data_IF_163860888997
#
_entry.id   IF_163860888997
#
_cell.length_a   1.000
_cell.length_b   1.000
_cell.length_c   1.000
_cell.angle_alpha   90.00
_cell.angle_beta   90.00
_cell.angle_gamma   90.00
#
_symmetry.space_group_name_H-M   'P 1'
#
loop_
_entity.id
_entity.type
_entity.pdbx_description
1 polymer ?
#
# COMPACT_ATOMS: atom_id res chain seq x y z
N UNK A 1 10.76 -26.23 -21.53
CA UNK A 1 11.55 -26.18 -23.10
C UNK A 1 12.41 -24.74 -22.76
N UNK A 2 11.66 -23.92 -22.43
CA UNK A 2 12.79 -22.50 -22.17
C UNK A 2 13.66 -22.09 -21.01
N UNK A 3 13.01 -23.01 -20.24
CA UNK A 3 13.98 -22.74 -19.13
C UNK A 3 15.63 -23.94 -19.18
N UNK A 4 15.10 -25.12 -20.06
CA UNK A 4 16.45 -25.89 -20.70
C UNK A 4 17.25 -25.53 -21.37
N UNK A 5 16.70 -24.58 -22.19
CA UNK A 5 17.34 -23.65 -23.01
C UNK A 5 18.72 -22.75 -22.86
N UNK A 6 18.22 -22.05 -21.13
CA UNK A 6 18.55 -20.94 -20.47
C UNK A 6 19.83 -21.54 -19.95
N UNK A 7 19.45 -22.97 -19.21
CA UNK A 7 20.16 -23.75 -18.46
C UNK A 7 21.55 -24.36 -19.24
N UNK A 8 21.17 -24.62 -20.58
CA UNK A 8 22.23 -25.13 -21.51
C UNK A 8 22.97 -23.26 -21.76
N UNK A 9 22.78 -22.41 -21.36
CA UNK A 9 23.81 -21.40 -22.04
C UNK A 9 23.11 -20.85 -22.92
N UNK A 10 22.01 -21.13 -23.68
CA UNK A 10 21.46 -20.49 -24.86
C UNK A 10 20.52 -19.39 -24.63
N UNK A 11 20.27 -18.69 -26.02
CA UNK A 11 19.26 -17.43 -26.23
C UNK A 11 18.10 -18.56 -26.63
N UNK A 12 17.07 -17.76 -26.21
CA UNK A 12 15.51 -18.14 -26.72
C UNK A 12 15.57 -17.62 -27.49
N UNK A 13 14.82 -18.04 -28.42
CA UNK A 13 14.20 -17.09 -29.80
C UNK A 13 12.98 -16.88 -30.11
N UNK A 14 12.58 -15.85 -30.02
CA UNK A 14 11.34 -15.13 -30.23
C UNK A 14 10.76 -16.15 -31.58
N UNK A 15 10.20 -17.06 -31.84
CA UNK A 15 9.26 -17.94 -32.78
C UNK A 15 7.68 -17.96 -32.22
N UNK A 16 6.95 -18.52 -33.25
CA UNK A 16 5.77 -19.20 -33.48
C UNK A 16 5.41 -20.44 -33.41
N UNK A 17 5.37 -21.36 -32.53
CA UNK A 17 5.46 -23.04 -32.35
C UNK A 17 4.19 -23.54 -32.43
N UNK A 18 4.09 -24.79 -33.04
CA UNK A 18 2.48 -25.11 -32.77
C UNK A 18 2.73 -26.24 -31.59
N UNK A 19 2.18 -26.86 -30.39
CA UNK A 19 1.57 -27.77 -29.88
C UNK A 19 1.10 -29.24 -30.89
N UNK A 20 1.93 -30.24 -30.51
CA UNK A 20 1.71 -31.34 -31.62
C UNK A 20 1.35 -32.43 -29.74
N UNK A 21 -0.14 -32.52 -29.56
CA UNK A 21 -0.65 -33.03 -28.41
C UNK A 21 -0.26 -34.53 -28.58
N UNK A 22 -0.14 -34.77 -29.71
CA UNK A 22 0.03 -36.81 -29.69
C UNK A 22 1.51 -36.67 -28.81
N UNK A 23 2.83 -35.93 -29.06
CA UNK A 23 3.86 -36.04 -28.96
C UNK A 23 4.47 -35.40 -27.70
N UNK A 24 3.42 -34.40 -27.36
CA UNK A 24 3.43 -33.59 -25.81
C UNK A 24 5.07 -32.87 -26.06
N UNK A 25 4.57 -32.58 -27.65
CA UNK A 25 6.27 -31.57 -27.98
C UNK A 25 5.51 -30.09 -29.28
N UNK A 26 6.50 -29.58 -28.54
CA UNK A 26 6.53 -28.41 -29.36
C UNK A 26 7.53 -28.43 -30.76
N UNK A 27 6.58 -26.96 -32.15
CA UNK A 27 7.38 -27.52 -32.99
C UNK A 27 7.67 -26.30 -33.73
N UNK A 28 8.93 -25.37 -34.41
CA UNK A 28 8.73 -24.29 -34.71
C UNK A 28 7.45 -24.28 -36.13
N UNK A 29 7.11 -23.19 -36.26
CA UNK A 29 6.35 -22.32 -37.12
C UNK A 29 7.11 -21.82 -38.25
N UNK A 30 7.54 -20.43 -37.07
CA UNK A 30 7.78 -19.25 -37.84
C UNK A 30 8.59 -18.35 -37.14
N UNK A 31 9.53 -17.99 -37.25
CA UNK A 31 10.98 -17.40 -36.86
C UNK A 31 10.00 -15.77 -37.10
N UNK A 32 10.14 -15.06 -36.13
CA UNK A 32 10.02 -13.61 -35.82
C UNK A 32 11.27 -12.54 -35.56
N UNK A 33 12.26 -13.48 -36.00
CA UNK A 33 13.81 -12.67 -35.78
C UNK A 33 13.83 -11.14 -36.89
N UNK A 34 13.39 -11.21 -38.05
CA UNK A 34 13.11 -10.15 -38.73
C UNK A 34 11.58 -9.21 -38.88
N UNK A 35 11.04 -9.66 -37.60
CA UNK A 35 9.12 -9.14 -37.85
C UNK A 35 9.67 -8.04 -36.90
N UNK A 36 9.63 -7.01 -37.77
CA UNK A 36 9.33 -5.41 -37.25
C UNK A 36 8.18 -5.97 -36.20
N UNK A 37 8.50 -5.09 -34.84
CA UNK A 37 6.81 -5.41 -34.42
C UNK A 37 6.40 -4.18 -34.40
N UNK A 38 4.82 -4.20 -35.24
CA UNK A 38 3.90 -3.33 -35.74
C UNK A 38 3.44 -2.52 -34.73
N UNK A 39 3.77 -2.54 -33.39
CA UNK A 39 3.14 -1.90 -32.27
C UNK A 39 4.11 -1.01 -31.35
N UNK A 40 5.59 -1.00 -32.37
CA UNK A 40 6.41 0.12 -32.07
C UNK A 40 6.60 1.01 -33.42
N UNK A 41 5.65 0.84 -34.22
CA UNK A 41 5.56 2.44 -34.69
C UNK A 41 4.55 3.39 -34.38
N UNK A 42 5.25 4.65 -33.95
CA UNK A 42 4.53 5.97 -33.71
C UNK A 42 3.35 5.92 -34.52
N UNK A 43 1.98 6.58 -33.77
CA UNK A 43 1.34 6.41 -34.57
C UNK A 43 1.18 7.70 -35.32
N UNK A 44 0.73 7.61 -36.74
CA UNK A 44 0.76 9.01 -36.87
C UNK A 44 -0.43 10.03 -36.88
N UNK A 45 -1.35 9.84 -36.34
CA UNK A 45 -2.33 10.71 -35.82
C UNK A 45 -2.39 11.08 -34.29
N UNK A 46 -0.65 11.02 -33.68
CA UNK A 46 -0.20 11.13 -32.21
C UNK A 46 0.80 12.19 -32.52
N UNK A 47 0.66 13.04 -31.91
CA UNK A 47 1.75 14.12 -32.27
C UNK A 47 2.64 13.71 -30.79
N UNK A 48 4.05 13.88 -30.88
CA UNK A 48 5.00 13.24 -30.40
C UNK A 48 5.14 14.05 -28.79
N UNK A 49 4.98 13.28 -27.83
CA UNK A 49 4.65 14.07 -26.06
C UNK A 49 5.93 14.47 -26.17
N UNK A 50 6.96 15.53 -25.54
CA UNK A 50 8.06 15.99 -25.69
C UNK A 50 7.74 15.76 -24.10
N UNK A 51 8.82 15.41 -22.47
CA UNK A 51 8.50 15.54 -21.39
C UNK A 51 9.64 16.20 -21.34
N UNK A 52 9.60 17.32 -20.53
CA UNK A 52 11.48 18.10 -20.02
C UNK A 52 12.00 17.42 -19.06
N UNK A 53 13.44 17.54 -19.13
CA UNK A 53 13.88 17.20 -17.33
C UNK A 53 13.45 17.59 -16.57
N UNK A 54 12.69 19.49 -16.69
CA UNK A 54 12.02 20.06 -15.93
C UNK A 54 11.28 19.47 -15.28
N UNK A 55 10.05 19.36 -16.25
CA UNK A 55 8.89 18.47 -15.61
C UNK A 55 9.26 17.06 -14.59
N UNK A 56 9.80 16.65 -15.47
CA UNK A 56 10.80 14.99 -14.71
C UNK A 56 11.09 15.73 -13.02
N UNK A 57 11.87 16.41 -13.33
CA UNK A 57 12.27 16.71 -11.93
C UNK A 57 11.34 17.15 -10.70
N UNK A 58 10.15 18.01 -11.54
CA UNK A 58 9.17 18.54 -10.34
C UNK A 58 8.42 17.50 -10.02
N UNK A 59 8.12 16.30 -11.12
CA UNK A 59 7.43 15.01 -10.45
C UNK A 59 7.98 14.45 -9.19
N UNK A 60 9.53 14.55 -9.54
CA UNK A 60 10.17 13.55 -8.70
C UNK A 60 10.48 14.32 -7.10
N UNK A 61 10.49 15.55 -7.12
CA UNK A 61 10.40 16.65 -6.11
C UNK A 61 8.76 16.57 -5.01
N UNK A 62 7.76 16.42 -5.78
CA UNK A 62 6.54 16.39 -5.61
C UNK A 62 6.00 14.64 -5.32
N UNK A 63 7.08 13.79 -5.51
CA UNK A 63 6.76 12.29 -5.20
C UNK A 63 6.37 12.09 -3.78
N UNK A 64 5.59 11.83 -3.51
CA UNK A 64 4.81 11.33 -2.47
C UNK A 64 5.92 10.00 -1.44
N UNK A 65 6.20 10.01 0.33
CA UNK A 65 6.61 8.69 0.12
C UNK A 65 5.98 7.09 -0.26
N UNK A 66 6.67 6.48 -0.77
CA UNK A 66 6.68 5.09 -1.50
C UNK A 66 6.04 4.10 -0.10
N UNK A 67 5.20 3.28 -0.34
CA UNK A 67 4.81 2.40 0.64
C UNK A 67 5.71 1.67 1.23
N UNK A 68 6.70 0.62 0.42
CA UNK A 68 8.14 0.32 0.88
C UNK A 68 8.58 1.27 1.75
N UNK A 69 8.83 2.57 1.16
CA UNK A 69 10.02 3.45 2.60
C UNK A 69 9.10 3.94 3.34
N UNK A 70 7.43 4.20 3.14
CA UNK A 70 7.14 4.12 4.66
C UNK A 70 6.73 2.87 5.56
N UNK A 71 7.05 1.41 5.25
CA UNK A 71 7.35 0.25 5.98
C UNK A 71 8.22 0.20 6.59
N UNK A 72 9.98 0.70 5.79
CA UNK A 72 10.96 1.06 6.16
C UNK A 72 11.00 2.21 7.53
N UNK A 73 10.41 2.76 7.32
CA UNK A 73 10.53 4.23 8.18
C UNK A 73 9.66 3.21 9.16
N UNK A 74 8.83 3.21 9.14
CA UNK A 74 7.96 2.33 10.77
C UNK A 74 8.83 1.64 11.22
N UNK A 75 9.55 0.73 10.69
CA UNK A 75 10.32 -0.61 11.78
C UNK A 75 11.32 0.07 12.07
N UNK A 76 12.11 1.15 10.88
CA UNK A 76 13.09 1.51 11.11
C UNK A 76 13.46 2.80 12.90
N UNK A 77 12.37 3.73 12.52
CA UNK A 77 11.92 5.22 13.24
C UNK A 77 11.55 4.76 14.25
N UNK A 78 9.97 4.21 14.26
CA UNK A 78 8.93 4.25 15.15
C UNK A 78 8.79 2.87 15.71
N UNK A 79 9.96 1.63 15.31
CA UNK A 79 9.98 -0.11 15.89
C UNK A 79 8.65 -0.38 15.98
N UNK A 80 8.30 -0.71 15.03
CA UNK A 80 6.90 -1.40 14.32
C UNK A 80 7.36 -2.39 14.36
N UNK A 81 6.92 -3.68 14.41
CA UNK A 81 6.85 -5.16 13.84
C UNK A 81 7.01 -5.10 12.08
N UNK A 82 7.76 -5.72 11.15
CA UNK A 82 7.21 -6.07 10.05
C UNK A 82 6.43 -6.23 9.50
N UNK A 83 5.10 -7.18 10.04
CA UNK A 83 4.07 -7.31 9.92
C UNK A 83 3.41 -5.91 10.30
N UNK A 84 2.81 -5.24 11.09
CA UNK A 84 2.15 -3.70 11.37
C UNK A 84 2.21 -2.61 10.54
N UNK A 85 4.15 -2.68 10.07
CA UNK A 85 4.24 -1.91 9.04
C UNK A 85 3.91 -2.40 8.04
N UNK A 86 3.90 -3.38 7.29
CA UNK A 86 3.33 -3.93 6.07
C UNK A 86 1.47 -3.54 6.01
N UNK A 87 1.31 -4.03 6.75
CA UNK A 87 -0.82 -4.03 7.44
C UNK A 87 -0.37 -2.30 6.73
N UNK A 88 -0.20 -1.57 7.67
CA UNK A 88 -0.66 0.19 8.00
C UNK A 88 0.08 1.03 6.28
N UNK A 89 0.90 0.28 6.02
CA UNK A 89 1.27 1.05 4.41
C UNK A 89 0.75 0.47 3.46
N UNK A 90 0.23 -0.91 3.49
CA UNK A 90 -0.71 -1.15 2.16
C UNK A 90 -1.63 -0.57 1.80
N UNK A 91 -2.52 0.24 2.56
CA UNK A 91 -3.61 1.42 2.14
C UNK A 91 -3.29 2.65 2.53
N UNK A 92 -3.21 3.17 1.43
CA UNK A 92 -2.64 4.62 1.37
C UNK A 92 -3.54 5.79 2.58
N UNK A 93 -4.74 5.29 2.55
CA UNK A 93 -5.64 5.68 3.34
C UNK A 93 -4.90 5.65 4.81
N UNK A 94 -4.67 4.71 5.21
CA UNK A 94 -4.52 4.30 6.49
C UNK A 94 -2.89 4.59 6.86
N UNK A 95 -2.61 4.42 5.95
CA UNK A 95 -0.95 5.20 5.97
C UNK A 95 -1.05 6.84 6.68
N UNK A 96 -1.89 7.48 5.62
CA UNK A 96 -2.24 8.78 5.83
C UNK A 96 -2.87 9.07 7.31
N UNK A 97 -3.47 8.82 8.07
CA UNK A 97 -4.29 8.54 9.22
C UNK A 97 -3.19 8.11 10.42
N UNK A 98 -1.90 7.45 10.17
CA UNK A 98 -1.39 6.74 10.85
C UNK A 98 -0.28 8.23 10.90
N UNK A 99 0.24 8.36 10.00
CA UNK A 99 1.23 9.34 9.77
C UNK A 99 0.80 10.29 10.66
N UNK A 100 -0.88 11.13 10.48
CA UNK A 100 -1.32 12.10 11.17
C UNK A 100 -1.58 12.01 12.44
N UNK A 101 -1.60 10.66 12.90
CA UNK A 101 -1.89 10.71 14.05
C UNK A 101 -0.47 10.58 15.47
N UNK A 102 0.38 10.40 14.70
CA UNK A 102 1.73 10.03 14.86
C UNK A 102 3.06 11.58 15.77
N UNK A 103 1.47 12.53 14.75
CA UNK A 103 1.88 14.10 15.13
C UNK A 103 1.54 14.57 16.82
N UNK A 104 0.40 13.32 17.56
CA UNK A 104 -0.21 13.84 18.81
C UNK A 104 0.09 12.76 19.56
N UNK A 105 0.34 11.32 19.49
CA UNK A 105 0.82 10.43 20.65
C UNK A 105 2.41 9.95 19.60
N UNK A 106 2.95 9.44 21.43
CA UNK A 106 4.10 9.02 21.16
C UNK A 106 4.42 7.32 21.37
N UNK A 107 3.42 6.55 21.56
CA UNK A 107 3.16 5.43 21.71
C UNK A 107 2.69 4.53 20.17
N UNK A 108 3.74 4.76 19.84
CA UNK A 108 3.42 3.91 18.13
C UNK A 108 2.70 2.74 18.30
N UNK A 109 3.38 1.51 19.05
CA UNK A 109 3.10 0.53 19.30
C UNK A 109 1.47 0.31 19.62
N UNK A 110 1.27 0.95 20.66
CA UNK A 110 0.06 0.78 20.58
C UNK A 110 -1.48 1.48 20.10
N UNK A 111 -0.78 2.74 19.60
CA UNK A 111 -1.63 3.44 18.21
C UNK A 111 -1.81 2.22 16.73
N UNK A 112 -0.41 1.63 16.78
CA UNK A 112 -0.58 0.77 14.92
C UNK A 112 -1.59 -0.18 15.64
N UNK A 113 -1.73 -1.26 17.26
CA UNK A 113 -2.26 -2.47 17.48
C UNK A 113 -3.98 -1.74 17.15
N UNK A 114 -4.24 -0.05 17.48
CA UNK A 114 -5.33 0.04 17.59
C UNK A 114 -6.23 0.45 16.39
N UNK A 115 -4.63 0.97 15.27
CA UNK A 115 -5.43 1.03 14.06
C UNK A 115 -5.82 -0.66 13.28
N UNK A 116 -4.91 -1.27 13.71
CA UNK A 116 -4.64 -2.82 12.52
C UNK A 116 -6.18 -3.63 13.65
N UNK A 117 -6.24 -3.24 14.53
CA UNK A 117 -7.32 -4.30 15.25
C UNK A 117 -8.55 -3.82 15.43
N UNK A 118 -8.85 -2.86 15.93
CA UNK A 118 -9.99 -1.93 16.40
C UNK A 118 -10.78 -0.95 15.80
N UNK A 119 -9.93 -0.39 14.76
CA UNK A 119 -10.36 0.59 14.32
C UNK A 119 -10.59 -0.40 12.15
N UNK A 120 -9.89 -0.92 12.20
CA UNK A 120 -9.82 -2.34 11.06
C UNK A 120 -11.45 -2.89 10.90
N UNK A 121 -11.27 -3.50 12.38
CA UNK A 121 -13.01 -4.05 12.74
C UNK A 121 -13.75 -3.32 12.55
N UNK A 122 -13.81 -2.23 12.59
CA UNK A 122 -15.10 -0.93 12.82
C UNK A 122 -15.46 -0.83 11.05
N UNK A 123 -14.32 -0.20 10.38
CA UNK A 123 -14.54 -0.18 9.03
C UNK A 123 -14.51 -1.02 7.90
N UNK A 124 -14.18 -2.05 8.55
CA UNK A 124 -14.91 -3.74 7.94
C UNK A 124 -16.76 -3.51 8.19
N UNK A 125 -16.61 -3.80 9.40
CA UNK A 125 -18.36 -4.07 9.63
C UNK A 125 -19.10 -2.91 9.19
N UNK A 126 -19.00 -1.86 9.53
CA UNK A 126 -19.26 -1.01 8.50
C UNK A 126 -19.32 -0.50 7.20
N UNK A 127 -18.48 -1.19 6.30
CA UNK A 127 -17.86 -1.39 5.00
C UNK A 127 -17.71 0.04 4.63
N UNK A 128 -17.11 0.89 5.42
CA UNK A 128 -16.43 2.30 4.69
C UNK A 128 -15.15 2.40 4.96
N UNK A 129 -14.50 3.47 4.35
CA UNK A 129 -13.19 3.92 4.32
C UNK A 129 -12.96 4.84 5.79
N UNK A 130 -11.88 5.19 6.05
CA UNK A 130 -11.26 5.66 7.44
C UNK A 130 -11.92 7.38 7.15
N UNK A 131 -11.67 7.73 5.91
CA UNK A 131 -11.92 9.13 5.41
C UNK A 131 -13.62 9.15 5.70
N UNK A 132 -14.08 8.36 5.59
CA UNK A 132 -15.79 8.33 5.72
C UNK A 132 -16.43 8.19 7.14
N UNK A 133 -15.42 7.60 7.75
CA UNK A 133 -15.75 7.64 9.55
C UNK A 133 -15.99 9.57 10.05
N UNK A 134 -16.40 9.19 10.94
CA UNK A 134 -16.50 10.38 12.13
C UNK A 134 -14.79 10.35 13.01
N UNK A 135 -14.49 9.54 12.96
CA UNK A 135 -12.89 9.20 13.51
C UNK A 135 -12.20 10.52 13.02
N UNK A 136 -10.65 11.01 13.66
CA UNK A 136 -10.01 11.86 13.06
C UNK A 136 -8.95 11.38 13.60
N UNK A 137 -7.44 11.55 13.04
CA UNK A 137 -6.08 10.96 13.74
C UNK A 137 -5.80 11.82 15.05
N UNK A 138 -6.49 13.20 15.58
CA UNK A 138 -6.50 13.53 16.46
C UNK A 138 -6.92 13.07 17.76
N UNK A 139 -8.51 12.14 17.06
CA UNK A 139 -9.23 11.88 18.07
C UNK A 139 -9.15 10.25 18.75
N UNK A 140 -8.22 9.79 17.43
CA UNK A 140 -8.15 8.34 17.82
C UNK A 140 -6.45 9.08 18.95
N UNK A 141 -5.28 9.56 18.17
CA UNK A 141 -4.44 9.79 19.12
C UNK A 141 -4.62 10.58 21.06
N UNK A 142 -5.82 11.32 20.73
CA UNK A 142 -5.88 11.59 22.23
C UNK A 142 -6.09 10.47 23.02
N UNK A 143 -7.33 9.26 22.65
CA UNK A 143 -7.81 7.93 23.16
C UNK A 143 -6.56 7.43 23.18
N UNK A 144 -5.17 6.96 22.27
CA UNK A 144 -4.31 6.48 22.48
C UNK A 144 -3.21 6.56 23.93
N UNK A 145 -3.61 8.42 23.96
CA UNK A 145 -2.69 8.96 25.24
C UNK A 145 -3.65 8.94 26.52
N UNK A 146 -4.84 8.84 26.48
CA UNK A 146 -5.77 8.29 27.63
C UNK A 146 -5.39 7.08 28.13
N UNK A 147 -5.33 6.59 27.26
CA UNK A 147 -4.72 4.36 28.29
C UNK A 147 -3.12 4.78 28.79
N UNK A 148 -2.62 5.27 27.37
CA UNK A 148 -0.92 4.92 27.88
C UNK A 148 -0.46 5.90 29.19
N UNK A 149 -1.36 7.10 29.58
CA UNK A 149 -1.06 7.78 30.37
C UNK A 149 -1.86 7.06 31.74
N UNK A 150 -2.66 5.89 31.77
CA UNK A 150 -3.47 5.09 32.79
C UNK A 150 -4.55 5.75 33.37
N UNK A 151 -4.86 6.94 32.01
CA UNK A 151 -6.30 7.74 32.65
C UNK A 151 -7.24 6.98 32.41
N UNK A 152 -7.19 5.69 31.30
CA UNK A 152 -8.57 5.19 30.99
C UNK A 152 -7.83 3.62 31.19
N UNK A 153 -8.59 2.41 31.39
CA UNK A 153 -7.97 1.19 30.86
C UNK A 153 -8.15 0.69 29.66
N UNK A 154 -7.55 0.06 28.92
CA UNK A 154 -7.76 -0.46 27.63
C UNK A 154 -9.17 -1.18 27.12
N UNK A 155 -9.89 -1.49 28.10
CA UNK A 155 -11.37 -2.24 28.17
C UNK A 155 -12.08 -0.52 28.12
N UNK A 156 -12.04 0.27 29.01
CA UNK A 156 -12.83 1.10 29.00
C UNK A 156 -12.44 2.13 27.39
N UNK A 157 -11.47 2.21 27.39
CA UNK A 157 -11.24 2.62 25.57
C UNK A 157 -12.15 1.90 24.65
N UNK A 158 -11.95 0.45 24.84
CA UNK A 158 -12.98 0.23 23.84
C UNK A 158 -14.35 0.74 23.72
N UNK A 159 -15.24 0.64 24.91
CA UNK A 159 -16.02 1.10 24.79
C UNK A 159 -16.38 3.12 24.52
N UNK A 160 -14.83 3.61 24.83
CA UNK A 160 -15.05 5.41 24.77
C UNK A 160 -14.87 5.29 22.70
N UNK A 161 -14.12 4.11 22.44
CA UNK A 161 -14.06 4.23 20.59
C UNK A 161 -15.50 4.00 19.83
N UNK A 162 -16.28 2.82 20.54
CA UNK A 162 -17.41 2.82 19.65
C UNK A 162 -18.41 4.03 20.00
N UNK A 163 -18.46 4.80 21.18
CA UNK A 163 -18.84 6.17 21.24
C UNK A 163 -18.76 7.40 20.50
N UNK A 164 -17.49 7.04 20.44
CA UNK A 164 -16.59 7.76 19.00
C UNK A 164 -16.75 7.98 18.01
N UNK A 165 -17.24 6.35 17.58
CA UNK A 165 -17.73 5.99 15.88
C UNK A 165 -18.98 6.66 16.02
N UNK A 166 -19.98 6.57 17.06
CA UNK A 166 -21.42 6.84 16.93
C UNK A 166 -21.49 8.30 16.54
N UNK A 167 -21.18 8.89 17.48
CA UNK A 167 -21.39 10.02 18.54
C UNK A 167 -20.48 10.89 17.33
N UNK A 168 -19.28 10.94 17.18
CA UNK A 168 -18.14 11.38 16.50
C UNK A 168 -17.41 12.64 17.68
N UNK A 169 -17.91 12.56 18.89
CA UNK A 169 -17.19 13.13 20.02
C UNK A 169 -15.46 13.00 19.82
N UNK A 170 -14.86 13.96 21.14
CA UNK A 170 -13.93 13.36 21.47
C UNK A 170 -13.50 12.63 22.40
N UNK A 171 -12.73 11.84 23.09
CA UNK A 171 -12.54 10.96 24.40
C UNK A 171 -12.70 11.70 25.50
N UNK A 172 -12.31 12.99 25.50
CA UNK A 172 -12.68 13.95 27.00
C UNK A 172 -13.82 13.98 27.09
N UNK A 173 -14.53 14.46 26.08
CA UNK A 173 -16.21 14.60 26.30
C UNK A 173 -16.94 13.20 26.43
N UNK A 174 -16.48 12.33 26.44
CA UNK A 174 -17.10 10.91 26.63
C UNK A 174 -16.58 10.12 27.99
N UNK A 175 -15.44 10.71 28.20
CA UNK A 175 -14.67 10.75 29.80
C UNK A 175 -15.67 10.92 30.94
#
# INVERSE_FOLDING_TARGET
RQIKILEDGEKVTQETRLYDSSKDETRPMRSKEFANDYRYFPEPDLLPVIISDQEIQKIRDEFPELPKEKEARYQGELGLSEYDSQIISSSKSMADFFDASLVKTKNYSLLSNWLIGEISAYLNKEQIEIHESKLTADKVAMLINRIDDQTISGKIGKSIFEEMCLSGSTPDEII
#
